data_IF_883365166106
#
_entry.id   IF_883365166106
#
_cell.length_a   1.000
_cell.length_b   1.000
_cell.length_c   1.000
_cell.angle_alpha   90.00
_cell.angle_beta   90.00
_cell.angle_gamma   90.00
#
_symmetry.space_group_name_H-M   'P 1'
#
loop_
_entity.id
_entity.type
_entity.pdbx_description
1 polymer ?
#
# COMPACT_ATOMS: atom_id res chain seq x y z
N UNK A 1 17.41 -9.53 15.28
CA UNK A 1 17.34 -8.31 15.78
C UNK A 1 18.72 -7.23 15.41
N UNK A 2 19.49 -8.39 16.02
CA UNK A 2 21.31 -7.93 15.64
C UNK A 2 21.66 -7.60 14.13
N UNK A 3 21.19 -8.70 13.38
CA UNK A 3 21.37 -8.78 11.57
C UNK A 3 20.67 -6.96 11.36
N UNK A 4 19.72 -6.49 12.05
CA UNK A 4 18.98 -5.32 11.56
C UNK A 4 19.57 -4.68 12.55
N UNK A 5 19.93 -4.49 13.54
CA UNK A 5 21.03 -3.46 13.92
C UNK A 5 21.89 -2.94 13.39
N UNK A 6 23.06 -4.20 12.62
CA UNK A 6 24.28 -3.84 11.99
C UNK A 6 23.38 -3.03 10.68
N UNK A 7 22.60 -4.15 9.90
CA UNK A 7 22.57 -3.11 8.40
C UNK A 7 21.90 -1.49 9.03
N UNK A 8 21.18 -1.94 9.69
CA UNK A 8 20.83 -0.05 9.52
C UNK A 8 21.77 1.19 10.62
N UNK A 9 22.63 0.21 10.75
CA UNK A 9 24.13 1.08 11.36
C UNK A 9 23.57 1.67 12.93
N UNK A 10 22.61 1.14 13.78
CA UNK A 10 22.35 1.75 15.03
C UNK A 10 22.53 0.64 16.08
N UNK A 11 22.61 1.03 17.58
CA UNK A 11 22.93 0.36 18.42
C UNK A 11 22.04 -0.89 18.64
N UNK A 12 22.43 -2.27 19.05
CA UNK A 12 20.97 -3.07 19.18
C UNK A 12 19.95 -2.71 20.06
N UNK A 13 20.45 -2.41 21.39
CA UNK A 13 19.65 -1.57 22.29
C UNK A 13 18.85 -0.25 21.92
N UNK A 14 19.29 0.25 21.18
CA UNK A 14 18.11 0.96 20.32
C UNK A 14 16.65 0.41 19.65
N UNK A 15 17.09 -0.38 19.07
CA UNK A 15 16.13 -1.41 18.48
C UNK A 15 15.63 -2.14 19.00
N UNK A 16 15.72 -2.16 19.78
CA UNK A 16 14.65 -3.60 21.24
C UNK A 16 14.39 -3.09 21.81
N UNK A 17 14.72 -1.20 22.10
CA UNK A 17 13.77 -0.17 22.95
C UNK A 17 12.73 0.34 21.83
N UNK A 18 12.93 0.31 20.87
CA UNK A 18 11.56 0.45 19.65
C UNK A 18 10.68 -0.50 19.84
N UNK A 19 11.07 -1.85 19.35
CA UNK A 19 10.97 -2.67 19.24
C UNK A 19 11.20 -3.84 19.95
N UNK A 20 10.28 -4.15 20.77
CA UNK A 20 10.58 -4.86 22.05
C UNK A 20 11.02 -6.60 21.37
N UNK A 21 10.26 -6.87 20.75
CA UNK A 21 9.93 -8.32 19.70
C UNK A 21 10.23 -8.15 18.39
N UNK A 22 10.23 -9.06 17.62
CA UNK A 22 10.29 -9.18 15.97
C UNK A 22 9.07 -9.00 15.60
N UNK A 23 7.88 -9.62 16.34
CA UNK A 23 6.35 -9.09 16.31
C UNK A 23 5.89 -7.70 15.70
N UNK A 24 6.41 -6.95 17.55
CA UNK A 24 6.38 -5.40 17.26
C UNK A 24 7.06 -4.79 16.11
N UNK A 25 8.17 -5.38 15.64
CA UNK A 25 9.39 -4.65 14.25
C UNK A 25 8.07 -5.04 13.44
N UNK A 26 7.52 -6.25 12.93
CA UNK A 26 6.58 -6.45 11.69
C UNK A 26 5.50 -5.91 12.12
N UNK A 27 5.19 -5.94 12.81
CA UNK A 27 4.38 -4.76 12.99
C UNK A 27 3.89 -2.70 12.62
N UNK A 28 5.48 -2.52 13.00
CA UNK A 28 5.67 -1.38 12.31
C UNK A 28 5.89 -1.45 11.16
N UNK A 29 6.81 -1.87 10.71
CA UNK A 29 6.35 -2.41 9.18
C UNK A 29 5.20 -2.84 8.51
N UNK A 30 4.25 -3.11 9.08
CA UNK A 30 3.04 -3.33 8.47
C UNK A 30 2.39 -1.61 8.10
N UNK A 31 2.57 -1.25 9.12
CA UNK A 31 1.81 -0.04 9.30
C UNK A 31 2.99 0.83 8.64
N UNK A 32 4.35 1.33 7.81
CA UNK A 32 4.58 1.74 7.55
C UNK A 32 3.82 1.90 5.77
N UNK A 33 3.95 0.40 5.74
CA UNK A 33 3.53 -0.11 4.54
C UNK A 33 2.39 0.04 4.05
N UNK A 34 1.29 0.21 4.62
CA UNK A 34 -0.29 0.62 4.53
C UNK A 34 -0.17 2.56 4.77
N UNK A 35 0.81 2.93 5.43
CA UNK A 35 0.57 4.85 4.89
C UNK A 35 1.07 4.99 3.89
N UNK A 36 2.16 4.11 3.51
CA UNK A 36 2.42 4.58 1.75
C UNK A 36 2.27 3.88 1.15
N UNK A 37 0.97 2.68 0.84
CA UNK A 37 0.18 2.77 -0.05
C UNK A 37 -0.99 3.04 0.20
N UNK A 38 -1.72 3.89 1.45
CA UNK A 38 -2.57 4.61 1.30
C UNK A 38 -2.59 5.70 0.61
N UNK A 39 -0.57 7.01 0.86
CA UNK A 39 -0.45 8.06 0.53
C UNK A 39 -0.50 7.43 -1.01
N UNK A 40 0.00 6.79 -1.32
CA UNK A 40 0.07 6.56 -3.36
C UNK A 40 -1.59 6.21 -3.31
N UNK A 41 -2.79 5.66 -3.13
CA UNK A 41 -4.14 5.87 -3.40
C UNK A 41 -4.91 7.04 -3.54
N UNK A 42 -4.57 7.98 -2.42
CA UNK A 42 -4.69 9.46 -1.99
C UNK A 42 -3.90 10.46 -3.31
N UNK A 43 -3.03 9.77 -3.89
CA UNK A 43 -2.19 10.25 -5.30
C UNK A 43 -3.30 10.19 -6.50
N UNK A 44 -3.29 8.84 -6.61
CA UNK A 44 -4.27 8.26 -7.78
C UNK A 44 -5.71 9.13 -7.51
N UNK A 45 -6.03 9.39 -6.65
CA UNK A 45 -7.21 10.06 -6.58
C UNK A 45 -7.46 11.54 -6.94
N UNK A 46 -6.24 12.22 -7.24
CA UNK A 46 -5.92 13.39 -7.25
C UNK A 46 -5.74 13.53 -9.09
N UNK A 47 -5.58 12.77 -9.98
CA UNK A 47 -4.88 11.96 -11.12
C UNK A 47 -6.05 11.57 -11.93
N UNK A 48 -5.98 13.27 -13.11
CA UNK A 48 -7.38 13.46 -14.11
C UNK A 48 -7.89 12.45 -14.36
N UNK A 49 -7.40 11.39 -14.83
CA UNK A 49 -8.11 10.20 -15.89
C UNK A 49 -8.10 8.67 -14.91
N UNK A 50 -9.25 9.12 -14.32
CA UNK A 50 -8.88 7.89 -13.25
C UNK A 50 -8.39 6.73 -13.28
N UNK A 51 -8.94 6.17 -14.44
CA UNK A 51 -8.43 4.89 -15.05
C UNK A 51 -7.01 4.97 -15.28
N UNK A 52 -5.84 5.83 -15.46
CA UNK A 52 -4.98 5.76 -15.41
C UNK A 52 -4.33 5.93 -13.67
N UNK A 53 -4.74 6.27 -13.19
CA UNK A 53 -3.99 6.95 -11.73
C UNK A 53 -4.85 5.30 -11.13
N UNK A 54 -5.93 4.77 -10.95
CA UNK A 54 -5.65 3.40 -10.38
C UNK A 54 -4.96 2.50 -11.41
N UNK A 55 -4.13 2.43 -12.42
CA UNK A 55 -3.44 1.65 -13.39
C UNK A 55 -2.04 1.33 -12.47
N UNK A 56 -1.74 3.00 -12.23
CA UNK A 56 -0.11 3.54 -11.90
C UNK A 56 -0.19 2.85 -10.03
N UNK A 57 -1.49 3.00 -9.74
CA UNK A 57 -1.56 2.72 -7.96
C UNK A 57 -1.70 1.39 -7.76
N UNK A 58 -2.23 0.22 -9.02
CA UNK A 58 -1.66 -1.03 -8.86
C UNK A 58 -0.54 -1.65 -9.21
N UNK A 59 0.13 -0.46 -10.75
CA UNK A 59 1.64 -1.25 -10.63
C UNK A 59 2.41 -0.81 -9.77
N UNK A 60 2.28 0.23 -8.90
CA UNK A 60 2.94 0.81 -7.59
C UNK A 60 3.10 -0.17 -6.60
N UNK A 61 1.95 -0.51 -6.18
CA UNK A 61 1.31 -1.94 -5.32
C UNK A 61 2.01 -3.03 -5.45
N UNK A 62 2.21 -3.76 -6.94
CA UNK A 62 2.61 -4.82 -7.09
C UNK A 62 4.17 -4.68 -6.86
N UNK A 63 4.69 -3.70 -7.89
CA UNK A 63 6.01 -3.80 -7.60
C UNK A 63 6.85 -3.46 -6.07
N UNK A 64 6.22 -2.86 -5.33
CA UNK A 64 6.20 -2.64 -4.17
C UNK A 64 6.00 -4.61 -3.11
N UNK A 65 5.25 -5.02 -3.68
CA UNK A 65 4.85 -6.36 -3.34
C UNK A 65 6.25 -7.35 -3.77
N UNK A 66 6.71 -7.13 -4.78
CA UNK A 66 7.33 -7.82 -5.49
C UNK A 66 9.07 -7.92 -5.06
N UNK A 67 9.48 -6.60 -4.73
CA UNK A 67 10.59 -5.86 -4.09
C UNK A 67 10.58 -6.67 -2.95
N UNK A 68 10.08 -7.26 -1.82
CA UNK A 68 10.24 -7.67 -0.72
C UNK A 68 9.12 -8.73 -0.60
N UNK A 69 9.08 -10.04 -0.94
CA UNK A 69 8.32 -11.23 -1.48
C UNK A 69 8.23 -11.35 0.44
N UNK A 70 9.59 -12.09 1.08
CA UNK A 70 9.56 -12.31 2.39
C UNK A 70 8.72 -11.16 3.69
N UNK A 71 8.81 -9.83 3.75
CA UNK A 71 7.78 -9.08 3.71
C UNK A 71 6.42 -9.11 3.92
N UNK A 72 6.01 -9.32 2.03
CA UNK A 72 4.55 -9.84 2.18
C UNK A 72 3.74 -10.78 2.71
N UNK A 73 5.07 -12.07 2.41
CA UNK A 73 4.53 -13.24 3.56
C UNK A 73 4.33 -13.07 4.45
N UNK A 74 5.50 -12.90 5.76
CA UNK A 74 5.36 -12.19 6.87
C UNK A 74 4.02 -10.74 7.00
N UNK A 75 3.68 -10.41 6.46
CA UNK A 75 2.82 -9.82 6.74
C UNK A 75 1.03 -10.23 6.17
N UNK A 76 1.45 -11.43 5.76
CA UNK A 76 -0.20 -12.22 5.14
C UNK A 76 -0.54 -12.82 6.85
N UNK A 77 0.43 -12.94 7.47
CA UNK A 77 0.38 -13.34 8.90
C UNK A 77 -0.41 -12.79 10.00
N UNK A 78 -2.04 -13.12 9.91
CA UNK A 78 -2.94 -11.99 11.12
C UNK A 78 -2.24 -11.56 12.10
N UNK A 79 -1.03 -12.06 12.85
CA UNK A 79 -0.33 -11.05 13.87
C UNK A 79 0.37 -9.76 13.39
N UNK A 80 0.56 -9.72 12.58
CA UNK A 80 1.58 -8.80 11.73
C UNK A 80 0.66 -7.44 11.54
N UNK A 81 -0.87 -7.65 11.66
CA UNK A 81 -2.01 -6.26 11.47
C UNK A 81 -2.42 -6.22 12.71
N UNK A 82 -2.15 -6.68 13.78
CA UNK A 82 -3.00 -6.18 15.25
C UNK A 82 -2.26 -4.98 15.80
N UNK A 83 -1.13 -4.66 15.49
CA UNK A 83 -1.00 -3.12 15.60
C UNK A 83 -0.79 -1.73 14.58
N UNK A 84 -1.47 -2.23 12.93
CA UNK A 84 -1.40 -1.71 12.27
C UNK A 84 -3.28 -1.56 11.54
N UNK A 85 -4.12 -1.76 12.46
CA UNK A 85 -5.37 -1.80 12.29
C UNK A 85 -5.86 -0.74 11.54
N UNK A 86 -5.88 0.39 12.00
CA UNK A 86 -5.73 1.66 11.95
C UNK A 86 -5.59 1.96 9.95
N UNK A 87 -4.06 2.11 10.45
CA UNK A 87 -3.46 1.85 8.65
C UNK A 87 -4.05 1.89 7.67
N UNK A 88 -4.39 0.08 7.79
CA UNK A 88 -5.27 -1.34 7.41
C UNK A 88 -6.41 -0.88 6.89
N UNK A 89 -7.50 -0.11 7.81
CA UNK A 89 -8.25 -0.03 7.27
C UNK A 89 -8.08 1.64 6.73
N UNK A 90 -8.00 2.57 6.56
CA UNK A 90 -7.02 3.83 5.78
C UNK A 90 -7.39 3.72 4.57
N UNK A 91 -6.53 2.33 4.27
CA UNK A 91 -5.63 1.93 2.92
C UNK A 91 -6.82 1.01 2.32
N UNK A 92 -7.90 0.90 3.15
CA UNK A 92 -9.09 -0.06 2.17
C UNK A 92 -10.18 0.79 2.23
N UNK A 93 -10.65 2.23 2.80
CA UNK A 93 -11.08 3.31 2.37
C UNK A 93 -10.89 3.54 1.22
N UNK A 94 -9.20 4.31 1.13
CA UNK A 94 -9.00 4.80 0.05
C UNK A 94 -8.70 4.18 -0.95
N UNK A 95 -9.03 2.97 -1.36
CA UNK A 95 -8.71 2.21 -2.24
C UNK A 95 -10.19 1.84 -2.10
N UNK A 96 -11.30 1.61 -2.14
CA UNK A 96 -12.51 1.41 -2.54
C UNK A 96 -12.80 2.97 -3.07
N UNK A 97 -12.38 4.26 -2.21
CA UNK A 97 -12.83 5.47 -3.17
C UNK A 97 -11.75 5.23 -4.70
N UNK A 98 -10.94 5.25 -4.51
CA UNK A 98 -10.08 4.78 -5.80
C UNK A 98 -10.68 3.75 -7.10
N UNK A 99 -11.38 3.17 -6.81
CA UNK A 99 -12.21 1.89 -7.11
C UNK A 99 -13.21 2.52 -8.01
N UNK A 100 -13.43 3.10 -6.71
CA UNK A 100 -15.14 3.64 -7.24
C UNK A 100 -15.12 4.44 -8.54
N UNK A 101 -14.06 5.33 -7.90
CA UNK A 101 -13.53 6.74 -9.04
C UNK A 101 -13.45 6.28 -10.45
N UNK A 102 -12.78 5.14 -10.80
CA UNK A 102 -11.81 4.47 -11.89
C UNK A 102 -13.30 3.70 -12.58
N UNK A 103 -14.15 3.03 -12.03
CA UNK A 103 -15.55 2.90 -12.80
C UNK A 103 -16.09 3.44 -13.30
N UNK A 104 -16.94 4.74 -12.43
CA UNK A 104 -17.33 5.71 -12.72
C UNK A 104 -16.69 6.28 -14.45
N UNK A 105 -15.65 6.46 -14.53
CA UNK A 105 -14.58 6.89 -15.75
C UNK A 105 -14.47 6.00 -16.81
N UNK A 106 -14.74 4.67 -16.41
CA UNK A 106 -14.65 2.92 -17.37
C UNK A 106 -16.10 3.15 -17.75
N UNK A 107 -17.64 3.53 -17.39
CA UNK A 107 -18.54 3.46 -17.67
C UNK A 107 -18.78 4.43 -18.86
N UNK A 108 -18.27 5.74 -18.72
CA UNK A 108 -18.45 7.03 -19.34
C UNK A 108 -17.90 6.43 -20.70
N UNK A 109 -16.81 6.06 -20.34
CA UNK A 109 -16.27 5.63 -22.16
C UNK A 109 -16.65 4.61 -22.82
N UNK A 110 -17.14 3.23 -21.73
CA UNK A 110 -18.14 2.62 -22.85
C UNK A 110 -19.39 2.73 -23.92
N UNK A 111 -19.92 3.96 -23.04
CA UNK A 111 -21.06 4.73 -23.81
C UNK A 111 -20.73 5.90 -24.75
N UNK A 112 -19.20 6.21 -24.65
CA UNK A 112 -19.13 6.76 -25.85
C UNK A 112 -19.06 5.55 -27.09
N UNK A 113 -19.41 5.04 -27.62
CA UNK A 113 -19.33 4.13 -29.51
C UNK A 113 -18.38 5.41 -30.07
N UNK A 114 -17.33 4.90 -30.80
CA UNK A 114 -16.91 5.63 -32.19
C UNK A 114 -17.73 6.42 -32.60
N UNK A 115 -18.30 7.54 -32.91
CA UNK A 115 -19.10 8.54 -33.40
C UNK A 115 -17.88 8.40 -35.05
N UNK A 116 -18.48 7.31 -35.97
CA UNK A 116 -18.53 7.23 -37.20
C UNK A 116 -18.11 8.58 -37.81
N UNK A 117 -16.89 9.30 -38.07
CA UNK A 117 -17.68 10.77 -38.75
C UNK A 117 -16.82 10.02 -40.18
N UNK A 118 -18.54 10.71 -40.65
CA UNK A 118 -18.16 10.49 -42.68
C UNK A 118 -17.11 10.82 -43.19
#
# INVERSE_FOLDING_TARGET
MDDIAREADVGVGTVYRHFPTKEALLQALAADRFSRLTEWAREALQVPDAWEGFRDFLRRSAELGASDRLLSEAMAQQQAFQGAQREKDELMEATAALVERAKATGEGRRGRAPSTMR
#
